data_IF_507133109072
#
_entry.id   IF_507133109072
#
_cell.length_a   1.000
_cell.length_b   1.000
_cell.length_c   1.000
_cell.angle_alpha   90.00
_cell.angle_beta   90.00
_cell.angle_gamma   90.00
#
_symmetry.space_group_name_H-M   'P 1'
#
loop_
_entity.id
_entity.type
_entity.pdbx_description
1 polymer ?
#
# COMPACT_ATOMS: atom_id res chain seq x y z
N UNK A 1 7.07 -18.26 48.59
CA UNK A 1 8.30 -18.28 47.03
C UNK A 1 7.12 -17.82 46.15
N UNK A 2 7.94 -16.39 45.81
CA UNK A 2 7.75 -16.00 44.00
C UNK A 2 8.29 -16.75 43.46
N UNK A 3 7.61 -17.26 42.50
CA UNK A 3 8.37 -17.73 41.01
C UNK A 3 8.86 -16.94 39.96
N UNK A 4 10.17 -17.01 40.05
CA UNK A 4 10.55 -15.99 39.22
C UNK A 4 10.48 -16.62 37.75
N UNK A 5 9.26 -15.88 36.86
CA UNK A 5 8.74 -16.50 35.46
C UNK A 5 9.94 -16.23 34.82
N UNK A 6 11.23 -17.23 34.02
CA UNK A 6 11.90 -16.71 33.66
C UNK A 6 11.62 -15.71 32.48
N UNK A 7 11.87 -14.54 31.85
CA UNK A 7 11.09 -13.51 31.04
C UNK A 7 11.68 -14.49 29.39
N UNK A 8 10.99 -15.03 28.96
CA UNK A 8 11.17 -15.34 27.55
C UNK A 8 11.56 -14.55 26.67
N UNK A 9 11.67 -14.82 25.30
CA UNK A 9 11.84 -14.42 24.71
C UNK A 9 11.38 -13.35 23.49
N UNK A 10 9.72 -14.48 23.26
CA UNK A 10 8.91 -13.62 23.23
C UNK A 10 8.23 -12.48 24.04
N UNK A 11 8.21 -12.33 25.79
CA UNK A 11 8.29 -11.16 26.23
C UNK A 11 9.02 -10.11 25.96
N UNK A 12 10.44 -10.79 25.64
CA UNK A 12 11.37 -9.36 25.31
C UNK A 12 11.17 -8.65 23.85
N UNK A 13 10.74 -9.81 22.86
CA UNK A 13 9.88 -9.09 21.45
C UNK A 13 8.61 -8.45 21.92
N UNK A 14 7.99 -8.25 22.30
CA UNK A 14 6.08 -7.94 22.82
C UNK A 14 7.13 -6.60 23.47
N UNK A 15 7.57 -6.44 24.59
CA UNK A 15 8.35 -5.12 25.18
C UNK A 15 9.23 -4.23 24.14
N UNK A 16 9.90 -4.89 23.07
CA UNK A 16 10.21 -4.01 22.38
C UNK A 16 8.85 -3.42 21.03
N UNK A 17 8.06 -4.21 20.84
CA UNK A 17 7.13 -3.86 19.79
C UNK A 17 6.25 -2.91 20.95
N UNK A 18 6.26 -2.72 22.01
CA UNK A 18 5.39 -1.87 22.95
C UNK A 18 5.89 -0.68 22.61
N UNK A 19 7.48 -0.53 22.74
CA UNK A 19 7.90 0.80 23.03
C UNK A 19 8.18 1.73 21.31
N UNK A 20 8.62 0.50 20.47
CA UNK A 20 8.27 1.40 19.03
C UNK A 20 6.76 2.15 18.95
N UNK A 21 5.20 1.20 19.08
CA UNK A 21 4.27 1.58 19.28
C UNK A 21 4.35 2.95 19.71
N UNK A 22 5.02 3.17 20.77
CA UNK A 22 4.63 4.56 21.52
C UNK A 22 5.72 5.39 20.58
N UNK A 23 6.70 5.08 20.03
CA UNK A 23 7.32 5.95 18.53
C UNK A 23 6.54 6.05 17.66
N UNK A 24 5.93 5.13 17.51
CA UNK A 24 4.75 5.49 16.22
C UNK A 24 4.30 6.50 16.32
N UNK A 25 3.19 6.00 17.77
CA UNK A 25 2.28 7.45 17.53
C UNK A 25 2.81 8.94 18.09
N UNK A 26 3.97 9.02 18.22
CA UNK A 26 4.48 10.15 18.22
C UNK A 26 4.42 10.82 17.08
N UNK A 27 4.72 10.08 15.95
CA UNK A 27 4.50 10.30 14.19
C UNK A 27 3.17 11.00 14.35
N UNK A 28 2.18 10.91 14.72
CA UNK A 28 0.89 11.25 14.40
C UNK A 28 0.81 12.53 14.50
N UNK A 29 0.55 13.66 15.82
CA UNK A 29 0.81 14.81 15.54
C UNK A 29 1.75 15.97 14.22
N UNK A 30 2.83 15.01 13.94
CA UNK A 30 3.83 15.51 13.27
C UNK A 30 3.50 15.72 12.03
N UNK A 31 3.05 14.53 11.70
CA UNK A 31 2.22 14.37 10.37
C UNK A 31 0.82 15.13 10.00
N UNK A 32 0.41 15.36 11.04
CA UNK A 32 -1.05 16.20 10.83
C UNK A 32 -0.64 17.47 10.98
N UNK A 33 0.06 18.01 11.28
CA UNK A 33 0.86 18.97 10.69
C UNK A 33 1.48 19.25 9.74
N UNK A 34 1.75 18.53 9.16
CA UNK A 34 1.92 18.39 7.51
C UNK A 34 1.22 18.14 6.62
N UNK A 35 0.06 17.37 7.18
CA UNK A 35 -1.36 17.72 6.27
C UNK A 35 -1.74 18.54 6.14
N UNK A 36 -1.99 19.65 6.96
CA UNK A 36 -2.31 21.23 6.96
C UNK A 36 -1.59 22.30 6.05
N UNK A 37 -0.22 21.93 5.90
CA UNK A 37 1.00 22.80 5.39
C UNK A 37 0.57 22.08 3.55
N UNK A 38 0.33 20.84 3.88
CA UNK A 38 0.48 20.43 2.21
C UNK A 38 -0.06 21.63 1.34
N UNK A 39 0.32 21.61 0.27
CA UNK A 39 0.30 22.37 -1.15
C UNK A 39 -1.30 21.96 -1.24
N UNK A 40 -2.19 22.99 -1.27
CA UNK A 40 -4.08 22.64 -1.75
C UNK A 40 -4.00 22.73 -2.85
N UNK A 41 -3.46 23.70 -3.84
CA UNK A 41 -3.25 24.10 -5.42
C UNK A 41 -3.75 23.50 -6.87
N UNK A 42 -3.03 21.78 -6.08
CA UNK A 42 -3.19 20.38 -6.75
C UNK A 42 -4.29 19.61 -6.42
N UNK A 43 -5.49 20.03 -7.37
CA UNK A 43 -6.85 19.34 -6.71
C UNK A 43 -7.24 17.82 -7.75
N UNK A 44 -7.68 17.09 -7.43
CA UNK A 44 -8.15 16.10 -8.16
C UNK A 44 -9.19 16.14 -8.75
N UNK A 45 -9.75 15.43 -9.81
CA UNK A 45 -10.78 15.04 -10.22
C UNK A 45 -11.39 13.94 -9.43
N UNK A 46 -12.80 13.82 -9.38
CA UNK A 46 -13.50 13.12 -8.26
C UNK A 46 -14.58 12.23 -9.50
N UNK A 47 -14.55 11.17 -9.71
CA UNK A 47 -14.91 9.76 -10.03
C UNK A 47 -15.65 8.79 -8.80
N UNK A 48 -17.06 8.60 -9.09
CA UNK A 48 -17.65 7.55 -8.46
C UNK A 48 -17.59 6.36 -9.12
N UNK A 49 -17.62 5.32 -8.92
CA UNK A 49 -18.07 4.18 -9.59
C UNK A 49 -18.84 3.09 -9.31
N UNK A 50 -19.26 3.65 -7.97
CA UNK A 50 -20.40 2.67 -7.42
C UNK A 50 -21.79 3.42 -6.46
N UNK A 51 -22.97 3.23 -5.69
CA UNK A 51 -23.61 3.86 -4.99
C UNK A 51 -23.12 4.60 -3.78
N UNK A 52 -22.09 3.51 -2.86
CA UNK A 52 -21.57 4.16 -1.52
C UNK A 52 -21.04 5.22 -1.81
N UNK A 53 -20.99 5.55 -0.56
CA UNK A 53 -19.56 6.93 -0.70
C UNK A 53 -18.36 6.82 -0.38
N UNK A 54 -17.83 5.82 0.04
CA UNK A 54 -16.51 5.02 -0.27
C UNK A 54 -16.20 4.60 -1.71
N UNK A 55 -16.82 4.43 -2.62
CA UNK A 55 -16.54 3.62 -3.72
C UNK A 55 -16.72 5.18 -4.77
N UNK A 56 -15.20 5.45 -5.12
CA UNK A 56 -14.77 6.51 -5.19
C UNK A 56 -13.54 6.81 -5.83
N UNK A 57 -12.47 7.07 -6.95
CA UNK A 57 -11.17 7.56 -7.12
C UNK A 57 -11.24 9.07 -7.24
N UNK A 58 -9.66 9.07 -7.41
CA UNK A 58 -9.38 10.58 -7.41
C UNK A 58 -8.18 10.87 -8.10
N UNK A 59 -8.54 11.13 -9.65
CA UNK A 59 -7.41 11.51 -10.24
C UNK A 59 -6.50 12.68 -10.41
N UNK A 60 -5.22 13.00 -10.24
CA UNK A 60 -4.44 14.11 -10.41
C UNK A 60 -3.48 13.48 -11.48
N UNK A 61 -3.76 15.50 -12.20
CA UNK A 61 -3.13 15.24 -13.48
C UNK A 61 -1.55 15.60 -13.43
N UNK A 62 -0.78 15.28 -13.98
CA UNK A 62 0.67 15.60 -13.56
C UNK A 62 1.01 17.26 -13.84
N UNK A 63 1.85 17.87 -13.39
CA UNK A 63 2.06 19.05 -13.42
C UNK A 63 3.32 19.15 -14.36
N UNK A 64 2.52 19.58 -15.28
CA UNK A 64 3.68 19.65 -16.38
C UNK A 64 3.86 21.31 -17.02
N UNK A 65 5.02 21.58 -17.21
CA UNK A 65 5.29 23.15 -17.51
C UNK A 65 5.47 22.84 -19.00
N UNK A 66 5.99 24.08 -19.97
CA UNK A 66 5.89 24.46 -21.37
C UNK A 66 7.15 22.98 -21.73
N UNK A 67 6.96 22.60 -22.99
CA UNK A 67 8.16 21.83 -23.73
C UNK A 67 8.49 20.32 -21.92
N UNK A 68 7.55 19.89 -21.27
CA UNK A 68 7.70 18.98 -20.26
C UNK A 68 6.61 17.95 -20.70
N UNK A 69 6.91 16.43 -20.82
CA UNK A 69 5.82 15.84 -20.74
C UNK A 69 5.59 14.96 -19.42
N UNK A 70 4.50 14.75 -19.39
CA UNK A 70 4.07 13.39 -18.02
C UNK A 70 4.90 12.04 -18.49
N UNK A 71 5.43 11.72 -17.47
CA UNK A 71 5.96 10.05 -17.03
C UNK A 71 5.07 9.09 -17.95
N UNK A 72 5.33 7.71 -18.10
CA UNK A 72 4.64 6.66 -19.12
C UNK A 72 4.20 6.14 -17.88
N UNK A 73 4.79 6.30 -17.21
CA UNK A 73 4.03 5.18 -15.58
C UNK A 73 2.79 5.74 -15.26
N UNK A 74 1.32 4.94 -15.35
CA UNK A 74 0.30 5.83 -14.34
C UNK A 74 0.37 5.09 -12.73
N UNK A 75 0.28 5.79 -11.61
CA UNK A 75 0.46 5.43 -10.48
C UNK A 75 -1.23 5.43 -10.05
N UNK A 76 -0.90 3.82 -9.41
CA UNK A 76 -2.80 3.65 -8.91
C UNK A 76 -2.66 3.27 -7.41
N UNK A 77 -2.54 4.50 -6.38
CA UNK A 77 -2.36 4.24 -5.14
C UNK A 77 -3.58 3.65 -4.36
N UNK A 78 -3.05 2.94 -3.22
CA UNK A 78 -4.04 1.95 -2.33
C UNK A 78 -4.00 2.76 -0.65
N UNK A 79 -4.82 3.49 -0.53
CA UNK A 79 -4.28 3.76 1.32
C UNK A 79 -4.30 2.30 1.88
N UNK A 80 -3.48 3.20 3.80
CA UNK A 80 -3.90 2.33 4.56
C UNK A 80 -4.60 2.51 5.53
N UNK A 81 -4.78 1.95 7.08
CA UNK A 81 -5.65 2.05 7.64
C UNK A 81 -6.46 0.97 8.28
N UNK A 82 -5.52 0.00 8.19
CA UNK A 82 -6.39 -1.58 8.97
C UNK A 82 -7.52 -2.05 8.41
N UNK A 83 -8.09 -1.40 6.95
CA UNK A 83 -9.22 -1.96 6.53
C UNK A 83 -10.40 -1.13 7.01
N UNK A 84 -10.10 -0.63 8.20
CA UNK A 84 -10.92 -0.24 8.97
C UNK A 84 -11.14 1.50 9.02
N UNK A 85 -10.05 2.39 8.85
CA UNK A 85 -10.23 3.61 8.90
C UNK A 85 -9.89 4.27 7.50
N UNK A 86 -10.07 5.67 7.43
CA UNK A 86 -9.03 6.39 6.15
C UNK A 86 -10.29 6.32 5.21
N UNK A 87 -9.75 7.41 3.86
CA UNK A 87 -10.82 7.20 2.76
C UNK A 87 -9.35 8.04 1.75
N UNK A 88 -9.61 7.94 0.75
CA UNK A 88 -9.18 8.73 -0.19
C UNK A 88 -8.86 9.82 0.10
N UNK A 89 -9.96 10.94 0.15
CA UNK A 89 -9.60 12.32 0.54
C UNK A 89 -8.54 12.72 1.20
N UNK A 90 -8.11 11.57 2.59
CA UNK A 90 -7.52 12.03 3.45
C UNK A 90 -5.71 11.70 3.23
N UNK A 91 -5.40 10.94 1.69
CA UNK A 91 -4.22 10.46 0.82
C UNK A 91 -4.17 11.53 -0.10
N UNK A 92 -4.70 12.74 -0.21
CA UNK A 92 -4.70 13.87 -1.51
C UNK A 92 -3.34 14.14 -1.33
N UNK A 93 -2.29 14.44 -0.25
CA UNK A 93 -1.22 14.80 -0.09
C UNK A 93 -0.20 13.58 -1.30
N UNK A 94 -0.31 12.25 -1.15
CA UNK A 94 0.33 11.07 -1.83
C UNK A 94 0.27 11.91 -3.56
N UNK A 95 -1.48 11.93 -3.90
CA UNK A 95 -1.79 12.40 -5.50
C UNK A 95 -1.08 13.59 -5.75
N UNK A 96 -0.87 14.49 -4.81
CA UNK A 96 -0.10 15.62 -4.80
C UNK A 96 1.63 15.64 -5.40
N UNK A 97 1.67 14.97 -4.12
CA UNK A 97 3.57 14.40 -4.62
C UNK A 97 4.09 13.94 -5.43
N UNK A 98 3.03 12.63 -5.99
CA UNK A 98 3.50 11.90 -7.47
C UNK A 98 2.84 12.88 -8.76
N UNK A 99 1.77 13.90 -8.95
CA UNK A 99 1.79 14.79 -9.88
C UNK A 99 2.61 15.45 -9.92
N UNK A 100 3.40 16.29 -9.07
CA UNK A 100 4.23 16.93 -9.00
C UNK A 100 5.65 16.41 -9.47
N UNK A 101 5.70 15.37 -9.57
CA UNK A 101 7.08 14.72 -10.07
C UNK A 101 6.51 14.03 -11.38
N UNK A 102 5.32 14.48 -12.01
CA UNK A 102 4.95 14.10 -13.59
C UNK A 102 3.90 12.92 -13.97
N UNK A 103 3.80 12.30 -12.93
CA UNK A 103 2.92 11.24 -13.19
C UNK A 103 1.41 11.60 -13.18
N UNK A 104 0.61 10.79 -13.79
CA UNK A 104 -0.72 10.62 -13.99
C UNK A 104 -1.14 9.96 -12.42
N UNK A 105 -1.52 9.83 -11.69
CA UNK A 105 -2.13 9.58 -10.10
C UNK A 105 -3.61 9.27 -10.00
N UNK A 106 -4.10 8.27 -9.62
CA UNK A 106 -5.04 7.51 -8.92
C UNK A 106 -5.02 7.05 -7.79
N UNK A 107 -5.55 7.44 -6.83
CA UNK A 107 -5.97 7.03 -5.24
C UNK A 107 -7.55 5.92 -5.83
N UNK A 108 -7.39 4.99 -5.14
CA UNK A 108 -8.37 4.32 -4.92
C UNK A 108 -9.62 4.57 -3.77
N UNK A 109 -10.63 4.44 -3.83
CA UNK A 109 -11.59 4.72 -2.32
C UNK A 109 -12.11 3.20 -2.10
N UNK A 110 -12.30 2.53 -1.33
CA UNK A 110 -13.11 1.31 -0.82
C UNK A 110 -13.83 1.31 0.28
N UNK A 111 -15.00 0.55 0.21
CA UNK A 111 -15.69 0.38 2.05
C UNK A 111 -14.94 -0.45 3.16
N UNK A 112 -14.90 -0.02 3.67
CA UNK A 112 -14.21 -0.56 4.86
C UNK A 112 -14.76 -1.30 6.27
N UNK A 113 -14.38 -2.05 7.02
CA UNK A 113 -15.20 -2.83 8.10
C UNK A 113 -15.24 -2.09 9.27
N UNK A 114 -15.89 -2.52 10.18
CA UNK A 114 -16.51 -3.82 10.66
C UNK A 114 -18.04 -3.57 9.39
N UNK A 115 -18.47 -2.46 9.23
CA UNK A 115 -19.57 -3.14 8.09
C UNK A 115 -19.54 -3.50 7.33
N UNK A 116 -18.66 -3.78 6.64
CA UNK A 116 -17.89 -4.54 5.03
C UNK A 116 -16.90 -5.42 5.11
N UNK A 117 -17.16 -6.46 5.35
CA UNK A 117 -16.49 -7.56 5.48
C UNK A 117 -15.51 -7.96 4.25
N UNK A 118 -14.30 -8.73 4.25
CA UNK A 118 -13.95 -9.13 2.87
C UNK A 118 -14.61 -9.94 2.24
N UNK A 119 -15.16 -10.49 1.20
CA UNK A 119 -13.73 -9.83 0.11
C UNK A 119 -14.48 -8.11 -0.35
N UNK A 120 -15.41 -7.45 0.17
CA UNK A 120 -15.85 -5.78 -0.48
C UNK A 120 -14.75 -5.24 -0.99
N UNK A 121 -13.66 -5.26 0.35
CA UNK A 121 -12.84 -4.26 0.30
C UNK A 121 -11.77 -4.42 -1.46
N UNK A 122 -11.27 -5.98 -1.56
CA UNK A 122 -11.01 -5.81 -2.95
C UNK A 122 -11.98 -6.11 -4.21
N UNK A 123 -12.77 -6.31 -4.03
CA UNK A 123 -14.00 -5.92 -5.12
C UNK A 123 -13.95 -4.56 -5.36
N UNK A 124 -14.26 -3.63 -4.16
CA UNK A 124 -14.13 -2.27 -4.92
C UNK A 124 -13.15 -1.48 -5.13
N UNK A 125 -11.62 -2.46 -5.06
CA UNK A 125 -10.44 -2.28 -6.00
C UNK A 125 -10.36 -2.39 -7.34
N UNK A 126 -10.87 -3.80 -7.24
CA UNK A 126 -10.83 -3.95 -8.35
C UNK A 126 -12.32 -3.32 -9.64
N UNK A 127 -13.49 -2.87 -9.30
CA UNK A 127 -14.36 -1.68 -9.53
C UNK A 127 -13.92 -0.33 -9.55
N UNK A 128 -12.76 0.48 -9.07
CA UNK A 128 -11.76 1.61 -9.17
C UNK A 128 -11.24 1.64 -9.53
N UNK A 129 -10.28 0.30 -10.31
CA UNK A 129 -9.20 -0.38 -11.46
C UNK A 129 -9.85 0.16 -12.48
N UNK A 130 -11.13 -0.52 -12.63
CA UNK A 130 -11.93 -0.33 -13.77
C UNK A 130 -12.73 0.92 -13.90
N UNK A 131 -12.98 1.68 -13.04
CA UNK A 131 -13.35 3.08 -13.53
C UNK A 131 -12.09 4.11 -13.83
N UNK A 132 -11.08 3.59 -12.96
CA UNK A 132 -9.71 4.52 -13.19
C UNK A 132 -8.77 4.34 -14.86
N UNK A 133 -9.62 3.22 -15.19
CA UNK A 133 -8.60 2.83 -16.76
C UNK A 133 -10.28 3.78 -17.97
N UNK A 134 -11.29 3.46 -17.40
CA UNK A 134 -12.56 4.09 -18.16
C UNK A 134 -11.73 5.53 -18.45
N UNK A 135 -11.44 6.27 -17.22
CA UNK A 135 -11.13 7.94 -17.81
C UNK A 135 -9.91 7.70 -17.75
N UNK A 136 -8.59 7.44 -18.02
CA UNK A 136 -7.39 7.18 -18.76
C UNK A 136 -7.74 7.04 -20.23
N UNK A 137 -8.86 6.30 -20.52
CA UNK A 137 -9.27 5.99 -21.70
C UNK A 137 -9.87 7.40 -22.63
N UNK A 138 -10.55 7.69 -21.88
CA UNK A 138 -11.37 9.09 -22.33
C UNK A 138 -10.53 10.24 -21.95
N UNK A 139 -9.21 10.20 -21.33
CA UNK A 139 -8.05 11.08 -21.46
C UNK A 139 -7.16 10.93 -22.47
N UNK A 140 -7.41 10.00 -23.35
CA UNK A 140 -6.07 9.68 -24.48
C UNK A 140 -5.09 9.13 -23.19
N UNK A 141 -4.77 8.86 -22.29
CA UNK A 141 -3.88 8.60 -21.59
C UNK A 141 -3.28 7.31 -21.85
N UNK A 142 -2.33 6.49 -22.14
CA UNK A 142 -2.05 5.98 -22.15
C UNK A 142 -1.55 4.74 -20.70
N UNK A 143 -2.12 3.29 -20.26
CA UNK A 143 -2.39 2.46 -19.37
C UNK A 143 -1.96 1.49 -19.36
N UNK A 144 -0.71 1.44 -20.49
CA UNK A 144 0.02 0.02 -20.41
C UNK A 144 1.25 0.02 -19.74
N UNK A 145 1.40 1.04 -18.31
CA UNK A 145 2.44 1.32 -17.51
C UNK A 145 1.66 1.28 -16.21
N UNK A 146 0.94 0.44 -16.10
CA UNK A 146 0.41 0.53 -14.56
C UNK A 146 1.55 0.29 -13.36
N UNK A 147 1.82 1.39 -12.57
CA UNK A 147 2.51 0.76 -11.30
C UNK A 147 1.37 1.20 -9.94
N UNK A 148 1.02 -0.13 -9.25
CA UNK A 148 0.49 -0.18 -8.16
C UNK A 148 1.33 0.12 -6.61
N UNK A 149 1.26 0.91 -5.84
CA UNK A 149 1.47 2.00 -4.77
C UNK A 149 0.43 0.81 -3.36
N UNK A 150 0.82 0.32 -2.76
CA UNK A 150 0.01 0.26 -1.55
C UNK A 150 0.69 0.38 -0.41
N UNK A 151 -0.04 1.21 0.80
CA UNK A 151 0.33 1.34 1.88
C UNK A 151 -0.03 0.46 3.24
N UNK A 152 0.37 -0.11 4.00
CA UNK A 152 -0.03 -0.77 5.15
C UNK A 152 -1.51 -1.99 4.77
N UNK A 153 -2.66 -1.66 5.10
CA UNK A 153 -3.81 -2.41 4.69
C UNK A 153 -3.74 -1.96 2.99
N UNK A 154 -3.71 -1.05 2.54
CA UNK A 154 -3.59 -0.89 1.27
C UNK A 154 -2.60 -1.66 0.14
N UNK A 155 -1.49 -2.19 1.11
CA UNK A 155 -0.21 -3.03 0.63
C UNK A 155 -1.30 -4.43 0.36
N UNK A 156 -1.42 -4.49 1.34
CA UNK A 156 -2.10 -6.13 0.79
C UNK A 156 -3.43 -5.96 -0.15
N UNK A 157 -3.82 -5.02 -0.31
CA UNK A 157 -4.71 -5.26 -1.72
C UNK A 157 -4.44 -5.01 -2.79
N UNK A 158 -3.26 -4.24 -2.89
CA UNK A 158 -2.57 -3.49 -3.75
C UNK A 158 -2.05 -4.91 -4.48
N UNK A 159 -1.17 -6.10 -3.67
CA UNK A 159 -0.93 -7.14 -3.78
C UNK A 159 -2.36 -8.21 -4.97
N UNK A 160 -2.84 -8.05 -3.79
CA UNK A 160 -4.41 -9.11 -4.02
C UNK A 160 -4.51 -8.74 -5.78
N UNK A 161 -5.04 -7.24 -6.27
CA UNK A 161 -4.48 -6.75 -7.33
C UNK A 161 -3.99 -6.95 -8.74
N UNK A 162 -2.67 -7.27 -8.17
CA UNK A 162 -1.89 -7.26 -8.81
C UNK A 162 -1.73 -8.79 -9.17
N UNK A 163 -1.99 -9.86 -8.24
CA UNK A 163 -1.42 -11.21 -7.68
C UNK A 163 -2.78 -12.48 -8.10
N UNK A 164 -3.80 -11.51 -7.76
CA UNK A 164 -4.78 -12.54 -7.96
C UNK A 164 -5.72 -12.85 -9.69
N UNK A 165 -5.28 -13.90 -10.17
CA UNK A 165 -5.35 -13.84 -12.04
C UNK A 165 -7.06 -14.04 -11.73
N UNK A 166 -7.36 -14.94 -11.18
CA UNK A 166 -9.39 -14.82 -11.01
C UNK A 166 -9.85 -14.10 -11.53
N UNK A 167 -9.69 -12.80 -10.12
CA UNK A 167 -10.24 -11.68 -9.89
C UNK A 167 -10.22 -11.04 -10.96
N UNK A 168 -8.79 -10.89 -11.52
CA UNK A 168 -8.27 -10.04 -12.95
C UNK A 168 -8.61 -10.76 -14.20
N UNK A 169 -9.38 -11.99 -14.57
CA UNK A 169 -10.29 -12.32 -15.25
C UNK A 169 -11.31 -12.22 -14.89
N UNK A 170 -12.06 -12.29 -13.80
CA UNK A 170 -13.36 -11.83 -13.69
C UNK A 170 -13.89 -10.19 -14.02
N UNK A 171 -12.73 -9.47 -13.51
CA UNK A 171 -13.30 -8.11 -14.09
C UNK A 171 -12.80 -7.70 -15.78
N UNK A 172 -12.10 -8.53 -16.31
CA UNK A 172 -11.92 -8.65 -17.61
C UNK A 172 -9.98 -7.48 -17.72
N UNK A 173 -9.40 -7.41 -16.85
CA UNK A 173 -8.22 -6.62 -16.50
C UNK A 173 -7.11 -7.74 -17.26
N UNK A 174 -6.07 -7.27 -18.50
CA UNK A 174 -5.19 -7.26 -18.30
C UNK A 174 -3.78 -7.53 -17.59
N UNK A 175 -3.42 -8.96 -17.17
CA UNK A 175 -2.21 -8.35 -16.07
C UNK A 175 -0.95 -7.70 -16.96
N UNK A 176 -0.70 -7.44 -17.86
CA UNK A 176 0.36 -7.30 -18.50
C UNK A 176 -0.06 -5.37 -18.77
N UNK A 177 -0.24 -5.28 -17.97
CA UNK A 177 -0.61 -3.41 -17.83
C UNK A 177 -0.01 -3.42 -16.28
N UNK A 178 -0.04 -4.04 -15.41
CA UNK A 178 1.18 -3.71 -14.38
C UNK A 178 2.55 -4.44 -14.67
N UNK A 179 3.50 -3.04 -14.39
CA UNK A 179 4.91 -3.18 -14.89
C UNK A 179 5.09 -3.32 -13.38
N UNK A 180 4.89 -2.65 -12.54
CA UNK A 180 5.21 -2.33 -11.37
C UNK A 180 4.58 -2.37 -9.91
N UNK A 181 4.78 -3.09 -8.73
CA UNK A 181 4.24 -3.07 -7.14
C UNK A 181 5.05 -2.64 -6.18
N UNK A 182 4.08 -1.65 -5.52
CA UNK A 182 5.25 -1.12 -4.42
C UNK A 182 4.37 -1.65 -2.91
N UNK A 183 5.15 -2.01 -2.10
CA UNK A 183 4.84 -2.33 -0.39
C UNK A 183 5.11 -1.58 0.31
N UNK A 184 4.77 -0.60 0.82
CA UNK A 184 5.06 0.21 2.00
C UNK A 184 4.19 -0.42 3.17
N UNK A 185 5.30 -1.38 4.35
CA UNK A 185 4.96 -1.82 4.89
C UNK A 185 3.82 -2.50 5.05
N UNK A 186 2.99 -3.08 4.56
CA UNK A 186 2.33 -4.16 3.75
C UNK A 186 2.18 -5.57 4.64
N UNK A 187 0.91 -6.03 5.06
CA UNK A 187 0.94 -7.51 5.17
C UNK A 187 0.50 -8.27 4.55
N UNK A 188 1.72 -8.75 3.88
CA UNK A 188 1.42 -9.30 2.35
C UNK A 188 1.59 -10.93 2.33
N UNK A 189 2.00 -11.59 3.53
CA UNK A 189 1.54 -12.64 3.86
C UNK A 189 0.94 -12.50 5.40
N UNK A 190 -0.35 -13.10 5.18
CA UNK A 190 -1.12 -13.02 6.28
C UNK A 190 -0.91 -14.27 7.51
N UNK A 191 0.41 -15.15 6.98
CA UNK A 191 0.78 -16.63 8.25
C UNK A 191 1.58 -15.71 8.67
N UNK A 192 2.11 -14.59 8.47
CA UNK A 192 3.23 -14.24 10.00
C UNK A 192 2.64 -12.71 10.37
N UNK A 193 1.28 -12.65 9.93
CA UNK A 193 0.40 -11.50 11.06
C UNK A 193 0.51 -12.11 12.46
N UNK A 194 0.88 -12.14 13.42
CA UNK A 194 0.47 -13.05 14.34
C UNK A 194 0.35 -12.16 15.88
N UNK A 195 1.44 -11.02 15.98
CA UNK A 195 0.89 -9.90 16.96
C UNK A 195 -0.35 -9.53 16.99
N UNK A 196 -1.08 -9.29 18.41
CA UNK A 196 -1.87 -9.02 18.48
C UNK A 196 -2.63 -7.97 18.00
N UNK A 197 -2.01 -7.18 17.70
CA UNK A 197 -2.45 -5.35 17.26
C UNK A 197 -3.25 -5.76 15.50
N UNK A 198 -2.37 -6.69 14.73
CA UNK A 198 -2.45 -7.06 13.20
C UNK A 198 -3.84 -8.01 13.29
N UNK A 199 -3.57 -8.88 14.27
CA UNK A 199 -4.29 -9.89 14.34
C UNK A 199 -5.45 -9.84 14.62
N UNK A 200 -6.10 -8.93 15.01
CA UNK A 200 -7.07 -8.21 15.40
C UNK A 200 -8.12 -7.45 14.66
N UNK A 201 -7.35 -7.20 13.94
CA UNK A 201 -7.67 -6.19 12.67
C UNK A 201 -8.21 -7.18 11.54
N UNK A 202 -6.97 -8.30 11.04
CA UNK A 202 -7.66 -9.36 10.47
C UNK A 202 -8.80 -9.86 10.77
N UNK A 203 -8.63 -10.41 12.14
CA UNK A 203 -10.44 -11.15 12.43
C UNK A 203 -11.13 -9.90 12.35
N UNK A 204 -10.78 -8.97 12.55
CA UNK A 204 -12.23 -7.76 11.54
C UNK A 204 -12.03 -7.52 10.38
N UNK A 205 -11.14 -8.03 9.59
CA UNK A 205 -11.54 -8.18 8.06
C UNK A 205 -12.17 -9.07 7.13
N UNK A 206 -12.25 -10.22 7.95
CA UNK A 206 -12.76 -12.01 7.42
C UNK A 206 -14.56 -12.18 7.94
N UNK A 207 -15.09 -12.49 7.82
CA UNK A 207 -16.31 -13.37 8.39
C UNK A 207 -16.12 -14.40 9.33
N UNK A 208 -16.14 -14.70 10.56
CA UNK A 208 -16.21 -16.04 11.09
C UNK A 208 -16.57 -17.46 10.14
N UNK A 209 -15.53 -18.19 9.83
CA UNK A 209 -15.63 -19.30 9.07
C UNK A 209 -15.32 -19.22 7.35
N UNK A 210 -14.67 -17.47 7.31
CA UNK A 210 -13.88 -17.41 6.31
C UNK A 210 -12.22 -18.33 5.88
N UNK A 211 -12.71 -18.42 4.28
CA UNK A 211 -11.19 -19.19 3.91
C UNK A 211 -10.36 -17.90 3.78
N UNK A 212 -9.60 -17.82 5.23
CA UNK A 212 -8.52 -16.05 5.13
C UNK A 212 -7.37 -17.01 4.05
N UNK A 213 -7.01 -17.99 3.71
CA UNK A 213 -6.10 -18.55 2.14
C UNK A 213 -6.66 -17.68 1.03
N UNK A 214 -7.85 -17.65 0.86
CA UNK A 214 -8.35 -16.64 -0.42
C UNK A 214 -8.24 -14.84 -0.27
N UNK A 215 -7.96 -14.70 1.34
CA UNK A 215 -7.67 -12.87 1.05
C UNK A 215 -6.36 -13.08 1.79
N UNK A 216 -5.00 -13.87 1.06
CA UNK A 216 -3.77 -14.08 1.61
C UNK A 216 -2.76 -13.63 0.29
N UNK A 217 -2.00 -12.56 -0.18
CA UNK A 217 -1.60 -12.25 -1.24
C UNK A 217 -0.38 -13.48 -1.84
N UNK A 218 0.14 -13.81 -0.39
CA UNK A 218 1.39 -14.98 -0.69
C UNK A 218 1.00 -15.67 -1.49
N UNK A 219 -0.67 -16.42 -1.20
CA UNK A 219 -0.80 -17.48 -1.84
C UNK A 219 -1.43 -17.79 -3.30
N UNK A 220 -1.25 -16.36 -3.86
CA UNK A 220 -1.80 -15.69 -5.48
C UNK A 220 -0.04 -16.32 -6.32
N UNK A 221 1.22 -16.33 -5.43
CA UNK A 221 2.46 -16.19 -6.33
C UNK A 221 2.73 -17.65 -6.56
N UNK A 222 2.61 -17.60 -8.25
CA UNK A 222 3.02 -18.83 -8.63
C UNK A 222 4.40 -19.32 -9.87
N UNK A 223 4.64 -18.13 -9.92
CA UNK A 223 6.02 -17.75 -11.24
C UNK A 223 5.74 -17.31 -12.28
N UNK A 224 3.82 -16.93 -12.53
CA UNK A 224 3.88 -16.51 -14.29
C UNK A 224 4.23 -14.89 -13.94
N UNK A 225 4.23 -14.57 -13.03
CA UNK A 225 4.15 -13.07 -12.68
C UNK A 225 5.19 -12.09 -13.97
N UNK A 226 4.81 -11.03 -14.22
CA UNK A 226 6.21 -10.39 -14.42
C UNK A 226 6.33 -8.96 -14.56
N UNK A 227 5.12 -8.75 -13.47
CA UNK A 227 5.89 -7.29 -12.57
C UNK A 227 6.97 -7.46 -11.80
N UNK A 228 7.10 -6.29 -11.64
CA UNK A 228 8.04 -6.19 -10.56
C UNK A 228 7.97 -5.83 -9.68
N UNK A 229 8.59 -6.06 -8.58
CA UNK A 229 8.17 -5.75 -6.90
C UNK A 229 9.45 -5.15 -6.22
N UNK A 230 8.69 -3.85 -5.31
CA UNK A 230 9.43 -3.29 -4.63
C UNK A 230 8.66 -3.12 -3.15
N UNK A 231 9.86 -4.29 -2.28
CA UNK A 231 8.85 -4.10 -0.44
C UNK A 231 9.61 -3.05 0.10
N UNK A 232 9.48 -2.23 0.57
CA UNK A 232 10.09 -1.43 1.66
C UNK A 232 8.85 -1.54 3.03
N UNK A 233 10.09 -1.70 4.48
CA UNK A 233 9.53 -2.37 5.62
C UNK A 233 10.85 -1.66 6.38
N UNK A 234 10.25 -1.40 7.46
CA UNK A 234 11.47 -1.10 8.85
C UNK A 234 11.42 -1.85 9.51
N UNK A 235 12.39 -2.36 10.32
CA UNK A 235 12.27 -3.37 11.38
C UNK A 235 11.80 -3.13 12.46
N UNK A 236 11.73 -2.14 12.73
CA UNK A 236 10.85 -1.29 14.05
C UNK A 236 9.36 -1.03 13.64
N UNK A 237 8.85 -1.65 12.68
CA UNK A 237 7.61 -1.54 12.68
C UNK A 237 6.75 -2.44 13.75
N UNK A 238 5.62 -1.64 14.56
CA UNK A 238 5.36 -2.30 15.77
C UNK A 238 3.69 -3.07 15.32
N UNK A 239 3.45 -2.95 14.12
CA UNK A 239 2.19 -3.40 13.46
C UNK A 239 2.33 -4.36 12.57
N UNK A 240 3.01 -3.93 11.65
CA UNK A 240 3.67 -4.87 10.59
C UNK A 240 4.33 -5.97 10.67
N UNK A 241 4.69 -7.10 11.24
CA UNK A 241 6.39 -7.92 10.65
C UNK A 241 7.05 -7.41 9.65
N UNK A 242 8.38 -6.89 9.70
CA UNK A 242 9.15 -7.24 8.50
C UNK A 242 8.95 -8.47 7.42
N UNK A 243 8.92 -9.74 8.23
CA UNK A 243 8.90 -10.77 7.61
C UNK A 243 8.00 -11.03 6.50
N UNK A 244 6.81 -10.00 6.72
CA UNK A 244 5.72 -10.17 5.40
C UNK A 244 6.13 -9.78 4.55
N UNK A 245 7.56 -8.63 4.34
CA UNK A 245 8.27 -7.80 3.42
C UNK A 245 9.24 -8.67 2.88
N UNK A 246 10.09 -9.69 3.51
CA UNK A 246 10.92 -11.09 2.86
C UNK A 246 10.39 -12.14 2.52
N UNK A 247 9.28 -12.41 3.23
CA UNK A 247 8.78 -13.69 2.73
C UNK A 247 8.38 -13.47 0.83
N UNK A 248 7.35 -12.23 1.44
CA UNK A 248 6.67 -11.88 0.14
C UNK A 248 7.58 -12.28 -1.34
N UNK A 249 9.06 -11.08 -1.25
CA UNK A 249 9.73 -10.79 -2.16
C UNK A 249 10.84 -11.89 -2.50
N UNK A 250 10.92 -12.84 -1.12
CA UNK A 250 11.59 -14.03 -1.03
C UNK A 250 10.96 -15.35 -2.36
N UNK A 251 9.68 -15.08 -2.24
CA UNK A 251 8.86 -16.15 -2.73
C UNK A 251 8.13 -15.95 -4.42
N UNK A 252 8.40 -14.15 -4.65
CA UNK A 252 8.57 -14.10 -5.92
C UNK A 252 9.99 -14.30 -6.87
N UNK A 253 11.30 -13.91 -6.19
CA UNK A 253 12.21 -14.46 -6.56
C UNK A 253 12.66 -15.71 -6.44
N UNK A 254 11.92 -16.76 -5.77
CA UNK A 254 12.03 -17.90 -5.96
C UNK A 254 11.84 -18.19 -7.29
N UNK A 255 10.73 -17.94 -7.80
CA UNK A 255 10.36 -18.51 -9.57
C UNK A 255 10.69 -17.13 -10.35
N UNK A 256 11.14 -16.25 -9.89
CA UNK A 256 11.85 -15.37 -11.23
C UNK A 256 13.13 -14.43 -10.48
N UNK A 257 14.26 -14.84 -10.60
CA UNK A 257 14.86 -13.89 -9.92
C UNK A 257 14.70 -12.70 -10.45
N UNK A 258 15.65 -11.59 -9.08
CA UNK A 258 16.06 -10.47 -9.33
C UNK A 258 14.63 -9.97 -9.50
N UNK A 259 13.18 -10.56 -9.94
CA UNK A 259 12.06 -9.93 -10.14
C UNK A 259 11.55 -8.94 -8.80
N UNK A 260 11.89 -9.53 -7.61
CA UNK A 260 11.41 -8.36 -6.47
C UNK A 260 12.76 -8.06 -5.29
N UNK A 261 12.73 -6.54 -5.79
CA UNK A 261 13.63 -5.76 -4.47
C UNK A 261 12.91 -5.60 -3.05
N UNK A 262 13.54 -5.94 -2.47
CA UNK A 262 13.67 -5.70 -0.67
C UNK A 262 14.35 -4.17 0.21
N UNK A 263 14.07 -3.66 0.73
CA UNK A 263 14.69 -2.93 1.15
C UNK A 263 13.71 -2.52 2.25
N UNK A 264 14.71 -2.57 3.30
CA UNK A 264 14.85 -2.80 5.09
C UNK A 264 15.26 -2.08 5.69
N UNK A 265 14.81 -0.90 6.86
CA UNK A 265 15.47 -0.01 7.38
C UNK A 265 15.70 -0.58 8.54
N UNK A 266 16.66 -0.67 9.35
CA UNK A 266 17.36 -0.77 10.44
C UNK A 266 17.09 0.60 11.58
N UNK A 267 16.79 2.00 11.01
CA UNK A 267 17.16 2.87 11.58
C UNK A 267 15.96 3.13 12.78
N UNK A 268 16.28 4.00 13.94
CA UNK A 268 15.71 4.14 15.26
C UNK A 268 14.90 4.99 14.89
N UNK A 269 13.95 5.69 14.14
CA UNK A 269 13.20 6.39 13.76
C UNK A 269 12.20 6.01 12.49
N UNK A 270 12.21 4.84 12.30
CA UNK A 270 11.66 4.78 11.00
C UNK A 270 10.27 3.60 11.29
N UNK A 271 9.08 3.94 11.57
CA UNK A 271 7.98 3.26 12.22
C UNK A 271 6.99 2.97 11.19
N UNK A 272 6.17 2.24 11.75
CA UNK A 272 4.94 2.29 10.46
C UNK A 272 4.59 3.03 9.95
N UNK A 273 3.90 4.10 10.50
CA UNK A 273 3.36 5.46 10.28
C UNK A 273 4.25 6.14 9.37
N UNK A 274 5.48 6.74 9.86
CA UNK A 274 6.54 7.68 8.79
C UNK A 274 6.89 6.58 7.51
N UNK A 275 6.74 5.35 7.70
CA UNK A 275 6.98 4.79 5.99
C UNK A 275 5.97 4.53 5.48
N UNK A 276 4.56 4.23 5.62
CA UNK A 276 3.72 4.41 5.13
C UNK A 276 2.72 6.15 4.65
N UNK A 277 3.18 6.64 5.51
CA UNK A 277 2.68 8.06 5.25
C UNK A 277 3.31 8.99 5.18
N UNK A 278 4.44 9.36 6.55
CA UNK A 278 5.48 9.92 6.41
C UNK A 278 6.21 10.18 5.45
N UNK A 279 6.67 9.50 4.58
CA UNK A 279 7.68 9.44 3.71
C UNK A 279 7.07 10.80 2.36
N UNK A 280 6.20 10.52 2.54
CA UNK A 280 5.37 12.13 1.07
C UNK A 280 5.54 13.04 1.38
N UNK A 281 5.88 13.30 3.19
CA UNK A 281 6.12 14.69 3.67
C UNK A 281 7.98 14.58 3.70
N UNK A 282 8.32 15.86 2.87
CA UNK A 282 9.85 16.06 2.74
C UNK A 282 10.63 16.18 4.23
N UNK A 283 9.99 16.72 5.39
CA UNK A 283 10.36 17.07 6.83
C UNK A 283 10.09 15.69 7.86
N UNK A 284 9.77 14.79 7.20
CA UNK A 284 9.85 13.37 7.75
C UNK A 284 10.27 12.04 6.70
N UNK A 285 10.92 12.24 5.51
CA UNK A 285 11.50 11.35 4.64
C UNK A 285 12.90 11.51 4.87
N UNK A 286 13.31 11.41 6.20
CA UNK A 286 14.56 11.84 6.46
C UNK A 286 15.90 10.26 5.93
N UNK A 287 15.53 9.61 5.42
CA UNK A 287 16.43 8.06 4.68
C UNK A 287 16.15 8.36 3.03
N UNK A 288 15.44 9.16 2.85
CA UNK A 288 14.79 9.76 0.98
C UNK A 288 14.61 7.91 0.81
N UNK A 289 13.04 7.97 1.09
CA UNK A 289 12.73 6.78 1.24
C UNK A 289 12.07 7.30 -0.72
N UNK A 290 11.28 8.40 -0.60
CA UNK A 290 10.58 8.44 -1.72
C UNK A 290 11.27 8.63 -2.85
N UNK A 291 12.56 9.16 -2.30
CA UNK A 291 13.57 8.98 -3.59
C UNK A 291 13.76 7.91 -4.60
N UNK A 292 14.63 6.78 -3.49
CA UNK A 292 14.63 5.09 -3.94
C UNK A 292 13.06 5.08 -4.52
N UNK A 293 11.71 5.04 -4.00
CA UNK A 293 10.78 4.75 -4.90
C UNK A 293 10.74 5.16 -6.54
N UNK A 294 10.90 6.52 -6.39
CA UNK A 294 10.67 7.62 -7.80
C UNK A 294 11.83 6.85 -8.76
N UNK A 295 13.06 6.56 -8.14
CA UNK A 295 14.05 5.82 -9.16
C UNK A 295 14.09 4.89 -9.76
N UNK A 296 13.09 3.78 -8.96
CA UNK A 296 12.63 2.40 -9.10
C UNK A 296 11.66 2.95 -9.92
N UNK A 297 10.72 3.22 -9.98
CA UNK A 297 9.41 3.45 -11.31
C UNK A 297 10.03 4.20 -12.01
N UNK A 298 11.09 4.91 -12.38
CA UNK A 298 11.94 5.27 -13.19
C UNK A 298 12.52 4.49 -13.85
N UNK A 299 12.67 3.27 -13.36
CA UNK A 299 13.73 2.25 -14.17
C UNK A 299 12.81 1.02 -14.61
N UNK A 300 11.35 1.43 -14.32
CA UNK A 300 10.56 0.67 -15.41
C UNK A 300 10.28 0.56 -16.46
#
# INVERSE_FOLDING_TARGET
MKENSKITEDDVKEKIRKKNMIGDYLTYPVMAINFLKSDKKIKPLYYKYNNNKAQYILYFAPQIKENESAKKQVIIYIYGGGWREGNANLYKFVGRRFAKEKYHTILLGYRLTPKYKYPCQIEDIFEGLCKALEVLKEKNIDYSNIVVIGSSAGAHLGALLVYNKELQKNYNIDNNIFKGYISLGGPTDLNVCTNEVISAMINQLFEEGYDRKLGNPYNYIDGSEKTRVLCIHSRLDPICDVQNSINFSNKVNSFNDSLADCIIFENKKIYHNNLVNGIFFKDMDNEHVLDKVFNWIDSL
#
